data_IF_397805520981
#
_entry.id   IF_397805520981
#
_cell.length_a   1.000
_cell.length_b   1.000
_cell.length_c   1.000
_cell.angle_alpha   90.00
_cell.angle_beta   90.00
_cell.angle_gamma   90.00
#
_symmetry.space_group_name_H-M   'P 1'
#
loop_
_entity.id
_entity.type
_entity.pdbx_description
1 polymer ?
#
# COMPACT_ATOMS: atom_id res chain seq x y z
N UNK A 1 6.73 12.65 19.88
CA UNK A 1 6.58 14.04 19.74
C UNK A 1 7.88 14.79 20.77
N UNK A 2 8.52 15.51 19.84
CA UNK A 2 9.48 16.57 20.60
C UNK A 2 9.05 17.30 20.69
N UNK A 3 8.21 18.29 20.38
CA UNK A 3 7.39 19.71 20.17
C UNK A 3 6.38 19.29 19.78
N UNK A 4 4.98 20.65 20.18
CA UNK A 4 4.00 20.83 19.80
C UNK A 4 3.98 22.02 19.63
N UNK A 5 3.33 22.56 18.33
CA UNK A 5 2.60 24.42 17.74
C UNK A 5 1.58 24.49 18.67
N UNK A 6 1.45 25.70 18.99
CA UNK A 6 0.37 26.34 20.19
C UNK A 6 -0.85 25.72 19.22
N UNK A 7 -1.55 25.32 17.96
CA UNK A 7 -2.52 25.52 17.29
C UNK A 7 -2.90 24.13 17.88
N UNK A 8 -2.03 23.08 18.46
CA UNK A 8 -2.22 21.41 17.83
C UNK A 8 -3.07 21.08 19.44
N UNK A 9 -3.96 20.38 18.98
CA UNK A 9 -4.86 20.01 20.40
C UNK A 9 -5.20 18.48 20.54
N UNK A 10 -4.72 17.54 19.51
CA UNK A 10 -5.03 16.22 20.20
C UNK A 10 -3.17 15.80 20.33
N UNK A 11 -2.65 15.97 20.64
CA UNK A 11 -0.81 15.69 20.89
C UNK A 11 -0.31 16.40 21.62
N UNK A 12 0.47 16.20 22.45
CA UNK A 12 1.59 16.40 23.32
C UNK A 12 2.82 15.88 23.29
N UNK A 13 3.74 16.53 23.90
CA UNK A 13 5.07 16.20 23.54
C UNK A 13 5.17 14.96 24.29
N UNK A 14 6.21 13.67 23.79
CA UNK A 14 6.03 12.75 24.58
C UNK A 14 4.97 11.69 23.75
N UNK A 15 4.30 12.28 23.27
CA UNK A 15 3.24 10.87 22.23
C UNK A 15 4.25 10.45 21.43
N UNK A 16 3.89 8.95 21.81
CA UNK A 16 4.40 7.61 20.36
C UNK A 16 2.66 8.32 19.10
N UNK A 17 4.31 8.53 18.01
CA UNK A 17 2.44 8.76 17.07
C UNK A 17 3.64 8.61 15.25
N UNK A 18 2.33 7.78 14.98
CA UNK A 18 2.56 7.28 13.29
C UNK A 18 2.27 9.00 12.35
N UNK A 19 3.42 9.31 11.45
CA UNK A 19 3.22 10.07 10.04
C UNK A 19 2.31 9.82 9.18
N UNK A 20 1.50 10.68 8.65
CA UNK A 20 0.82 10.05 7.69
C UNK A 20 1.34 10.79 6.09
N UNK A 21 1.74 9.99 5.38
CA UNK A 21 2.07 10.34 3.74
C UNK A 21 1.48 11.97 3.58
N UNK A 22 -0.23 11.73 4.01
CA UNK A 22 -0.61 12.49 3.36
C UNK A 22 -1.33 13.93 4.38
N UNK A 23 -0.61 14.76 4.46
CA UNK A 23 -1.09 16.15 5.48
C UNK A 23 -2.14 16.90 4.34
N UNK A 24 -3.17 17.01 5.80
CA UNK A 24 -4.19 18.12 5.28
C UNK A 24 -4.68 18.87 5.71
N UNK A 25 -5.29 19.95 5.73
CA UNK A 25 -6.09 21.18 6.11
C UNK A 25 -7.34 20.99 7.32
N UNK A 26 -8.12 20.25 6.58
CA UNK A 26 -9.36 19.45 6.85
C UNK A 26 -10.33 20.54 6.44
N UNK A 27 -10.71 21.61 5.94
CA UNK A 27 -10.99 22.77 5.95
C UNK A 27 -11.12 23.35 4.15
N UNK A 28 -10.80 22.90 3.48
CA UNK A 28 -10.62 22.91 1.54
C UNK A 28 -11.64 22.17 1.27
N UNK A 29 -11.84 22.55 -0.23
CA UNK A 29 -13.38 21.71 -0.47
C UNK A 29 -13.11 20.44 -0.33
N UNK A 30 -12.20 19.28 -1.08
CA UNK A 30 -11.75 18.34 -0.90
C UNK A 30 -11.34 17.86 0.29
N UNK A 31 -11.21 18.10 1.67
CA UNK A 31 -10.80 17.77 2.41
C UNK A 31 -12.12 17.18 3.50
N UNK A 32 -13.33 18.13 3.20
CA UNK A 32 -14.89 18.23 3.96
C UNK A 32 -15.34 17.20 3.18
N UNK A 33 -14.75 16.68 1.91
CA UNK A 33 -15.43 15.49 1.28
C UNK A 33 -14.51 14.27 1.42
N UNK A 34 -13.83 14.49 2.61
CA UNK A 34 -12.92 12.89 2.26
C UNK A 34 -11.50 13.21 1.51
N UNK A 35 -11.56 13.54 0.52
CA UNK A 35 -10.46 13.81 -0.26
C UNK A 35 -9.38 14.19 -0.08
N UNK A 36 -9.00 13.87 0.90
CA UNK A 36 -7.87 14.27 2.09
C UNK A 36 -6.01 14.49 0.89
N UNK A 37 -6.20 14.10 0.08
CA UNK A 37 -5.02 13.41 -0.76
C UNK A 37 -5.21 14.81 -2.03
N UNK A 38 -6.22 15.25 -1.80
CA UNK A 38 -6.55 16.56 -2.71
C UNK A 38 -6.31 17.59 -2.13
N UNK A 39 -5.64 18.12 -0.79
CA UNK A 39 -5.95 19.11 -0.14
C UNK A 39 -5.16 20.33 -0.53
N UNK A 40 -5.97 21.23 -1.26
CA UNK A 40 -5.53 22.55 -1.95
C UNK A 40 -5.08 23.78 -1.07
N UNK A 41 -4.72 22.69 0.09
CA UNK A 41 -2.98 24.14 1.27
C UNK A 41 -1.73 23.87 0.41
N UNK A 42 -1.19 24.57 0.75
CA UNK A 42 0.24 24.72 -0.07
C UNK A 42 1.30 23.59 0.97
N UNK A 43 0.64 23.04 2.26
CA UNK A 43 1.57 22.64 2.80
C UNK A 43 0.36 20.93 3.18
N UNK A 44 -0.60 20.72 2.40
CA UNK A 44 -1.56 19.96 2.06
C UNK A 44 -1.50 18.89 1.09
N UNK A 45 -1.93 17.65 1.23
CA UNK A 45 -1.97 16.29 -0.35
C UNK A 45 -0.46 16.02 0.15
N UNK A 46 -0.10 15.49 -0.84
CA UNK A 46 1.20 14.85 -1.32
C UNK A 46 2.92 15.72 -0.88
N UNK A 47 2.67 16.41 -0.13
CA UNK A 47 3.60 17.90 0.77
C UNK A 47 4.74 17.09 1.44
N UNK A 48 4.47 16.59 1.83
CA UNK A 48 5.66 15.60 3.14
C UNK A 48 6.91 14.86 2.33
N UNK A 49 8.06 15.68 2.18
CA UNK A 49 8.82 14.70 1.39
C UNK A 49 9.05 14.89 -0.31
N UNK A 50 8.46 15.97 -0.45
CA UNK A 50 8.04 16.08 -1.52
C UNK A 50 8.18 18.06 -1.90
N UNK A 51 6.97 18.73 -1.05
CA UNK A 51 7.54 20.22 -1.13
C UNK A 51 7.85 20.50 0.10
N UNK A 52 7.89 19.80 0.84
CA UNK A 52 8.36 20.18 2.33
C UNK A 52 9.39 19.04 2.77
N UNK A 53 9.90 19.98 3.82
CA UNK A 53 11.17 18.58 4.44
C UNK A 53 10.50 17.14 4.60
N UNK A 54 11.43 15.90 4.58
CA UNK A 54 10.33 14.72 5.00
C UNK A 54 10.78 14.21 6.03
N UNK A 55 11.01 12.51 6.43
CA UNK A 55 11.04 12.19 7.66
C UNK A 55 12.39 11.83 7.93
N UNK A 56 13.26 11.43 6.83
CA UNK A 56 14.68 10.82 6.67
C UNK A 56 15.77 11.99 7.28
N UNK A 57 15.91 11.99 8.77
CA UNK A 57 16.00 13.45 9.19
C UNK A 57 16.19 13.20 10.73
N UNK A 58 16.68 13.77 11.92
CA UNK A 58 16.82 13.21 12.92
C UNK A 58 15.07 14.08 13.17
N UNK A 59 14.69 15.05 13.09
CA UNK A 59 13.41 15.73 13.32
C UNK A 59 12.83 15.99 12.20
N UNK A 60 11.37 15.76 11.92
CA UNK A 60 10.48 16.52 11.05
C UNK A 60 9.63 16.61 11.47
N UNK A 61 9.08 18.29 10.49
CA UNK A 61 8.14 19.38 11.06
C UNK A 61 6.63 18.40 9.91
N UNK A 62 6.16 17.75 11.03
CA UNK A 62 4.43 17.67 10.08
C UNK A 62 3.52 18.46 10.52
N UNK A 63 2.83 19.56 9.61
CA UNK A 63 2.05 20.55 9.27
C UNK A 63 0.43 19.54 9.81
N UNK A 64 -0.30 20.93 9.99
CA UNK A 64 -1.89 20.01 10.62
C UNK A 64 -1.81 18.92 11.25
N UNK A 65 -0.78 18.99 12.20
CA UNK A 65 -0.37 17.60 12.86
C UNK A 65 -1.81 16.51 13.78
N UNK A 66 -2.80 17.73 14.23
CA UNK A 66 -3.88 17.16 14.18
C UNK A 66 -5.04 16.71 13.41
N UNK A 67 -4.11 16.40 12.70
CA UNK A 67 -4.51 15.36 10.90
C UNK A 67 -3.93 14.79 10.28
N UNK A 68 -2.61 14.86 10.42
CA UNK A 68 -1.38 14.19 9.47
C UNK A 68 -0.96 13.25 10.50
N UNK A 69 -1.30 13.20 12.24
CA UNK A 69 -0.66 12.31 12.85
C UNK A 69 -1.70 11.34 13.46
N UNK A 70 -0.98 9.84 13.67
CA UNK A 70 -1.61 9.08 14.18
C UNK A 70 -1.52 8.56 15.51
N UNK A 71 -2.13 8.57 16.59
CA UNK A 71 -1.46 8.07 18.06
C UNK A 71 -0.93 6.68 17.75
N UNK A 72 0.09 6.52 18.23
CA UNK A 72 0.72 4.46 18.57
C UNK A 72 -0.03 4.50 20.21
N UNK A 73 -0.81 3.11 20.24
CA UNK A 73 -1.23 2.66 21.28
C UNK A 73 0.04 2.07 22.56
N UNK A 74 -0.51 2.15 23.43
CA UNK A 74 0.73 1.41 24.23
C UNK A 74 0.53 0.46 23.73
N UNK A 75 -0.02 -0.60 23.58
CA UNK A 75 0.45 -1.90 23.66
C UNK A 75 0.71 -2.42 22.11
N UNK A 76 0.95 -1.33 21.10
CA UNK A 76 1.35 -1.43 19.81
C UNK A 76 2.80 -1.19 19.65
N UNK A 77 3.57 -2.07 19.40
CA UNK A 77 4.97 -1.76 18.70
C UNK A 77 5.62 -0.63 18.46
N UNK A 78 6.39 0.44 17.87
CA UNK A 78 6.88 0.84 16.86
C UNK A 78 6.88 0.58 14.93
N UNK A 79 7.63 -1.03 15.49
CA UNK A 79 7.92 -1.26 14.34
C UNK A 79 6.49 -2.18 13.53
N UNK A 80 5.71 -2.37 14.18
CA UNK A 80 4.22 -2.89 14.04
C UNK A 80 3.54 -1.50 13.43
N UNK A 81 3.68 -0.16 13.76
CA UNK A 81 3.21 1.18 13.34
C UNK A 81 3.51 1.42 12.03
N UNK A 82 5.51 0.99 11.74
CA UNK A 82 5.88 1.82 11.15
C UNK A 82 5.11 2.49 9.78
N UNK A 83 4.43 1.19 9.14
CA UNK A 83 4.43 1.13 7.56
C UNK A 83 2.49 1.79 7.36
N UNK A 84 2.00 2.21 8.77
CA UNK A 84 0.67 2.89 9.30
C UNK A 84 0.15 3.92 7.94
N UNK A 85 1.41 4.74 8.15
CA UNK A 85 1.46 6.06 7.41
C UNK A 85 1.56 6.03 5.81
N UNK A 86 1.88 5.29 5.41
CA UNK A 86 1.66 5.39 3.91
C UNK A 86 1.90 3.60 3.33
N UNK A 87 2.70 2.78 3.41
CA UNK A 87 2.60 1.28 2.81
C UNK A 87 1.07 0.80 3.23
N UNK A 88 1.01 0.59 4.30
CA UNK A 88 -0.25 -0.22 4.69
C UNK A 88 -1.78 0.29 4.18
N UNK A 89 -1.03 1.81 4.80
CA UNK A 89 -2.81 2.93 4.18
C UNK A 89 -3.01 2.26 2.69
N UNK A 90 -2.16 2.19 1.36
CA UNK A 90 -1.61 2.12 0.39
C UNK A 90 -2.64 0.65 -0.05
N UNK A 91 -1.86 0.06 0.59
CA UNK A 91 -2.68 -1.58 0.51
C UNK A 91 -4.43 -1.45 1.34
N UNK A 92 -4.35 -0.81 2.55
CA UNK A 92 -5.92 -0.51 2.77
C UNK A 92 -6.94 0.34 1.62
N UNK A 93 -6.26 1.23 1.75
CA UNK A 93 -7.40 1.93 0.18
C UNK A 93 -7.35 1.18 -0.82
N UNK A 94 -6.32 0.28 -1.30
CA UNK A 94 -6.66 -0.04 -2.73
C UNK A 94 -7.57 -1.05 -2.77
N UNK A 95 -7.44 -2.49 -1.45
CA UNK A 95 -8.66 -2.99 -1.25
C UNK A 95 -9.75 -2.52 -1.14
N UNK A 96 -10.14 -1.51 -0.38
CA UNK A 96 -11.29 -0.84 -0.07
C UNK A 96 -11.75 -0.48 -1.46
N UNK A 97 -10.78 0.05 -2.13
CA UNK A 97 -11.48 0.47 -3.89
C UNK A 97 -11.50 -1.01 -4.97
N UNK A 98 -11.23 -2.24 -4.51
CA UNK A 98 -11.51 -3.36 -4.99
C UNK A 98 -12.83 -3.96 -5.30
N UNK A 99 -13.79 -3.57 -4.19
CA UNK A 99 -14.97 -3.99 -3.85
C UNK A 99 -15.06 -5.43 -3.94
N UNK A 100 -14.42 -6.24 -3.23
CA UNK A 100 -13.83 -7.22 -2.93
C UNK A 100 -14.95 -8.27 -2.14
N UNK A 101 -15.38 -9.10 -2.34
CA UNK A 101 -17.06 -9.68 -1.26
C UNK A 101 -16.15 -11.05 -1.14
N UNK A 102 -16.91 -11.49 0.14
CA UNK A 102 -16.82 -12.64 0.53
C UNK A 102 -16.43 -13.95 -0.79
N UNK A 103 -16.27 -14.94 -0.79
CA UNK A 103 -15.86 -16.14 -1.46
C UNK A 103 -15.14 -15.69 -3.01
N UNK A 104 -14.95 -14.20 -3.31
CA UNK A 104 -14.32 -13.81 -4.61
C UNK A 104 -12.80 -14.07 -4.88
N UNK A 105 -12.51 -14.87 -5.81
CA UNK A 105 -10.93 -14.56 -6.35
C UNK A 105 -10.25 -13.73 -6.82
N UNK A 106 -9.09 -13.14 -5.86
CA UNK A 106 -8.72 -11.70 -5.67
C UNK A 106 -7.28 -12.11 -6.24
N UNK A 107 -6.80 -11.12 -7.77
CA UNK A 107 -5.55 -11.30 -7.81
C UNK A 107 -5.08 -9.98 -7.14
N UNK A 108 -3.28 -10.10 -6.49
CA UNK A 108 -2.38 -9.15 -6.95
C UNK A 108 -1.23 -9.30 -7.51
N UNK A 109 -1.03 -7.80 -8.48
CA UNK A 109 0.11 -8.09 -8.86
C UNK A 109 1.12 -7.22 -8.83
N UNK A 110 2.43 -7.74 -8.12
CA UNK A 110 3.18 -7.03 -7.00
C UNK A 110 3.03 -7.43 -5.97
N UNK A 111 4.39 -8.51 -5.24
CA UNK A 111 4.78 -8.78 -4.02
C UNK A 111 5.63 -8.12 -3.46
N UNK A 112 6.03 -6.83 -3.72
CA UNK A 112 6.66 -5.69 -3.35
C UNK A 112 6.29 -5.70 -1.71
N UNK A 113 7.05 -4.70 -0.70
CA UNK A 113 6.33 -3.87 0.30
C UNK A 113 4.89 -3.94 0.20
N UNK A 114 4.57 -2.84 -0.76
CA UNK A 114 3.24 -2.39 -1.15
C UNK A 114 2.58 -3.42 -1.04
N UNK A 115 2.63 -4.27 -1.97
CA UNK A 115 2.10 -5.54 -2.39
C UNK A 115 2.20 -6.67 -1.65
N UNK A 116 2.53 -6.54 -0.48
CA UNK A 116 2.73 -7.65 0.70
C UNK A 116 1.59 -6.95 1.88
N UNK A 117 1.80 -5.79 1.28
CA UNK A 117 0.70 -4.71 2.52
C UNK A 117 -0.71 -4.87 2.01
N UNK A 118 -0.35 -5.13 0.45
CA UNK A 118 -2.03 -5.16 -0.24
C UNK A 118 -2.67 -6.51 -0.25
N UNK A 119 -1.69 -7.57 -0.14
CA UNK A 119 -2.10 -9.01 0.03
C UNK A 119 -2.60 -8.85 1.45
N UNK A 120 -2.63 -8.63 2.49
CA UNK A 120 -2.49 -8.46 3.75
C UNK A 120 -4.10 -8.02 3.96
N UNK A 121 -4.20 -6.73 3.38
CA UNK A 121 -5.37 -6.26 3.41
C UNK A 121 -6.56 -6.70 2.33
N UNK A 122 -6.56 -6.99 1.37
CA UNK A 122 -7.14 -7.74 1.14
C UNK A 122 -7.99 -8.93 1.47
N UNK A 123 -7.28 -9.85 2.24
CA UNK A 123 -7.78 -10.93 3.79
C UNK A 123 -8.81 -10.66 4.17
N UNK A 124 -8.66 -9.48 4.77
CA UNK A 124 -9.93 -8.40 5.99
C UNK A 124 -11.15 -8.66 5.17
N UNK A 125 -11.57 -8.65 3.78
CA UNK A 125 -12.18 -8.97 2.87
C UNK A 125 -13.24 -10.36 2.96
N UNK A 126 -12.32 -11.36 3.09
CA UNK A 126 -12.99 -12.76 3.24
C UNK A 126 -12.94 -13.35 1.37
N UNK A 127 -11.82 -12.90 1.16
CA UNK A 127 -11.92 -13.65 -0.51
C UNK A 127 -11.74 -15.04 -0.16
N UNK A 128 -12.32 -16.07 -1.06
CA UNK A 128 -12.34 -16.83 -1.34
C UNK A 128 -11.07 -17.99 -1.99
N UNK A 129 -9.95 -17.24 -2.59
CA UNK A 129 -8.74 -17.22 -3.32
C UNK A 129 -8.22 -16.27 -3.04
N UNK A 130 -7.02 -16.10 -2.99
CA UNK A 130 -6.14 -14.54 -3.10
C UNK A 130 -5.21 -15.18 -3.95
N UNK A 131 -3.93 -14.80 -4.95
CA UNK A 131 -3.32 -14.73 -5.88
C UNK A 131 -2.48 -13.72 -6.10
N UNK A 132 -0.83 -14.20 -5.43
CA UNK A 132 -0.11 -13.22 -5.97
C UNK A 132 0.45 -13.45 -6.91
N UNK A 133 1.00 -12.39 -7.53
CA UNK A 133 1.73 -12.19 -9.38
C UNK A 133 2.92 -11.46 -8.40
N UNK A 134 4.21 -11.79 -8.75
CA UNK A 134 5.64 -11.10 -9.46
C UNK A 134 6.29 -12.08 -9.75
N UNK A 135 7.86 -11.43 -10.35
CA UNK A 135 8.66 -11.83 -10.88
C UNK A 135 9.81 -12.28 -9.51
N UNK A 136 9.32 -11.92 -8.58
CA UNK A 136 10.79 -12.70 -7.27
C UNK A 136 9.95 -13.99 -7.27
N UNK A 137 10.36 -14.94 -6.86
CA UNK A 137 10.02 -16.03 -6.20
C UNK A 137 9.98 -16.00 -4.75
N UNK A 138 11.25 -15.21 -3.80
CA UNK A 138 11.29 -15.56 -2.52
C UNK A 138 10.37 -14.16 -2.23
N UNK A 139 9.76 -13.44 -3.16
CA UNK A 139 9.00 -12.83 -2.46
C UNK A 139 7.16 -13.54 -2.60
N UNK A 140 7.08 -14.21 -3.85
CA UNK A 140 6.10 -15.02 -3.62
C UNK A 140 6.25 -15.98 -2.58
N UNK A 141 7.33 -17.02 -2.76
CA UNK A 141 7.01 -17.91 -1.06
C UNK A 141 6.89 -17.54 -0.18
N UNK A 142 7.41 -16.01 0.22
CA UNK A 142 7.07 -15.26 1.53
C UNK A 142 5.39 -14.65 1.77
N UNK A 143 5.07 -14.21 0.66
CA UNK A 143 3.34 -13.77 0.59
C UNK A 143 2.76 -15.46 0.82
N UNK A 144 2.97 -16.43 0.71
CA UNK A 144 2.68 -17.53 0.63
C UNK A 144 3.01 -18.55 2.15
N UNK A 145 3.81 -18.27 2.13
CA UNK A 145 4.55 -18.62 3.91
C UNK A 145 3.95 -17.80 5.04
N UNK A 146 3.75 -16.45 4.74
CA UNK A 146 2.72 -15.97 5.68
C UNK A 146 1.21 -15.59 5.74
N UNK A 147 0.94 -16.83 4.49
CA UNK A 147 -0.60 -16.87 4.33
C UNK A 147 -1.68 -15.79 3.73
N UNK A 148 -0.44 -14.76 3.12
CA UNK A 148 -1.28 -14.02 2.68
C UNK A 148 -1.50 -14.34 0.66
N UNK A 149 -1.10 -15.16 0.18
CA UNK A 149 -1.50 -15.66 -0.99
C UNK A 149 -1.95 -17.38 -0.43
N UNK A 150 -3.03 -17.75 -1.29
CA UNK A 150 -3.48 -18.90 -1.24
C UNK A 150 -2.65 -20.01 -2.68
N UNK A 151 -2.31 -18.67 -3.71
CA UNK A 151 -1.80 -19.13 -5.26
C UNK A 151 -0.72 -18.36 -5.69
N UNK A 152 0.58 -18.70 -6.09
CA UNK A 152 1.40 -17.77 -6.08
C UNK A 152 2.18 -17.88 -8.09
N UNK A 153 2.18 -16.66 -8.99
CA UNK A 153 2.23 -17.37 -10.03
C UNK A 153 3.53 -16.19 -10.50
N UNK A 154 4.66 -16.74 -11.01
CA UNK A 154 5.78 -16.04 -11.43
C UNK A 154 5.80 -15.52 -13.23
N UNK A 155 5.45 -14.50 -13.31
CA UNK A 155 5.46 -13.82 -14.78
C UNK A 155 6.19 -14.69 -15.34
N UNK A 156 7.67 -14.79 -15.37
CA UNK A 156 8.45 -15.16 -16.18
C UNK A 156 8.95 -17.25 -16.13
N UNK A 157 7.97 -17.52 -15.77
CA UNK A 157 7.96 -19.19 -15.60
C UNK A 157 6.54 -19.68 -16.08
N UNK A 158 5.29 -18.90 -15.96
CA UNK A 158 4.35 -19.47 -16.18
C UNK A 158 3.08 -18.23 -16.93
N UNK A 159 1.81 -18.74 -17.74
CA UNK A 159 1.23 -17.65 -18.51
C UNK A 159 0.32 -17.40 -17.88
N UNK A 160 0.30 -16.60 -17.06
CA UNK A 160 -0.39 -15.77 -16.09
C UNK A 160 -1.63 -16.10 -16.29
N UNK A 161 -2.51 -15.51 -17.14
CA UNK A 161 -4.10 -15.63 -17.81
C UNK A 161 -4.39 -16.92 -17.80
N UNK A 162 -3.58 -17.77 -18.47
CA UNK A 162 -4.00 -19.11 -18.43
C UNK A 162 -3.92 -19.70 -16.94
N UNK A 163 -3.05 -19.28 -16.19
CA UNK A 163 -3.37 -20.05 -14.90
C UNK A 163 -4.36 -19.48 -14.01
N UNK A 164 -4.68 -18.10 -14.05
CA UNK A 164 -5.90 -17.70 -13.39
C UNK A 164 -7.33 -18.39 -14.12
N UNK A 165 -6.97 -18.49 -15.20
CA UNK A 165 -8.20 -19.24 -15.91
C UNK A 165 -8.49 -20.36 -15.33
N UNK A 166 -7.49 -21.26 -15.37
CA UNK A 166 -7.63 -22.64 -14.76
C UNK A 166 -8.78 -22.22 -13.33
N UNK A 167 -7.92 -21.95 -12.48
CA UNK A 167 -8.01 -21.32 -10.85
C UNK A 167 -9.23 -20.71 -11.02
N UNK A 168 -10.40 -20.46 -12.07
CA UNK A 168 -11.18 -19.83 -12.28
C UNK A 168 -12.49 -20.23 -12.84
N UNK A 169 -12.23 -21.24 -13.16
CA UNK A 169 -12.94 -22.09 -14.35
C UNK A 169 -13.41 -21.51 -15.74
N UNK A 170 -12.29 -20.56 -16.59
CA UNK A 170 -12.38 -19.83 -17.60
C UNK A 170 -12.76 -18.46 -17.28
N UNK A 171 -13.37 -17.89 -15.87
CA UNK A 171 -13.83 -16.89 -16.04
C UNK A 171 -13.09 -15.53 -16.23
N UNK A 172 -12.23 -15.66 -14.84
CA UNK A 172 -10.85 -14.98 -14.76
C UNK A 172 -11.27 -14.37 -12.92
N UNK A 173 -10.44 -13.62 -12.46
CA UNK A 173 -9.92 -13.03 -11.17
C UNK A 173 -11.72 -11.86 -11.28
N UNK A 174 -12.15 -11.79 -9.87
CA UNK A 174 -13.42 -11.12 -9.65
C UNK A 174 -13.11 -9.67 -9.49
N UNK A 175 -11.78 -9.12 -8.59
CA UNK A 175 -11.16 -8.20 -8.39
C UNK A 175 -9.65 -8.44 -8.68
N UNK A 176 -8.86 -7.50 -9.53
CA UNK A 176 -7.28 -7.33 -9.56
C UNK A 176 -7.05 -5.95 -9.32
N UNK A 177 -6.04 -6.46 -8.11
CA UNK A 177 -4.72 -4.89 -7.71
C UNK A 177 -3.49 -4.91 -8.22
N UNK A 178 -3.55 -3.91 -9.36
CA UNK A 178 -1.94 -3.74 -9.79
C UNK A 178 -1.21 -2.80 -8.96
N UNK A 179 -0.09 -3.05 -8.31
CA UNK A 179 0.59 -2.58 -7.44
C UNK A 179 1.88 -2.73 -7.61
N UNK A 180 2.29 -2.88 -9.09
CA UNK A 180 4.12 -3.53 -9.06
C UNK A 180 4.15 -2.06 -10.12
N UNK A 181 3.43 -1.58 -11.15
CA UNK A 181 3.92 -0.10 -12.26
C UNK A 181 4.54 -0.66 -13.11
N UNK A 182 4.44 -2.17 -13.56
CA UNK A 182 5.86 -2.60 -14.24
C UNK A 182 5.11 -1.85 -15.93
N UNK A 183 5.66 -2.13 -17.41
CA UNK A 183 5.71 -2.03 -18.55
C UNK A 183 4.63 -2.66 -18.68
N UNK A 184 4.33 -3.58 -18.67
CA UNK A 184 2.98 -4.97 -19.34
C UNK A 184 2.52 -5.23 -18.05
N UNK A 185 2.22 -4.57 -17.22
CA UNK A 185 1.50 -4.92 -15.66
C UNK A 185 0.16 -4.61 -15.62
N UNK A 186 -0.36 -3.64 -16.25
CA UNK A 186 -1.35 -2.87 -16.50
C UNK A 186 -2.71 -3.57 -17.17
N UNK A 187 -1.53 -4.14 -18.57
CA UNK A 187 -1.96 -5.22 -19.77
C UNK A 187 -2.75 -6.29 -18.69
N UNK A 188 -1.78 -6.93 -18.28
CA UNK A 188 -2.25 -8.47 -17.18
C UNK A 188 -3.26 -8.26 -16.92
N UNK A 189 -3.28 -6.94 -15.54
CA UNK A 189 -4.21 -6.67 -15.03
C UNK A 189 -5.64 -7.14 -15.68
N UNK A 190 -6.17 -6.05 -16.50
CA UNK A 190 -6.92 -6.06 -17.46
C UNK A 190 -7.53 -7.74 -18.19
N UNK A 191 -6.61 -8.34 -18.25
CA UNK A 191 -6.61 -9.61 -19.19
C UNK A 191 -7.21 -10.69 -18.26
N UNK A 192 -6.32 -10.43 -17.23
CA UNK A 192 -7.00 -11.91 -16.12
C UNK A 192 -8.12 -11.29 -15.47
N UNK A 193 -8.60 -10.23 -15.04
CA UNK A 193 -9.89 -9.79 -14.77
C UNK A 193 -11.07 -10.56 -15.56
N UNK A 194 -12.25 -10.83 -14.88
CA UNK A 194 -13.70 -11.72 -15.86
C UNK A 194 -14.30 -10.43 -15.96
N UNK A 195 -15.17 -10.63 -16.90
CA UNK A 195 -16.19 -9.49 -17.01
C UNK A 195 -17.07 -9.00 -16.11
N UNK A 196 -17.07 -7.70 -15.80
CA UNK A 196 -17.82 -7.30 -14.99
C UNK A 196 -16.86 -6.95 -13.40
N UNK A 197 -15.60 -7.18 -13.79
CA UNK A 197 -14.36 -7.32 -12.53
C UNK A 197 -14.26 -5.85 -12.38
N UNK A 198 -13.58 -5.52 -10.76
CA UNK A 198 -13.11 -4.29 -10.89
C UNK A 198 -11.77 -4.44 -10.66
N UNK A 199 -10.88 -3.43 -11.42
CA UNK A 199 -9.27 -3.40 -11.82
C UNK A 199 -9.04 -1.98 -10.84
N UNK A 200 -8.07 -2.59 -9.83
CA UNK A 200 -7.77 -1.20 -9.03
C UNK A 200 -6.40 -0.87 -9.43
N UNK A 201 -5.81 0.07 -10.08
CA UNK A 201 -4.47 0.70 -10.43
C UNK A 201 -4.15 1.42 -9.10
N UNK A 202 -2.56 1.06 -8.10
CA UNK A 202 -2.52 1.62 -7.24
C UNK A 202 -0.91 1.81 -7.17
N UNK A 203 -0.17 1.18 -8.39
CA UNK A 203 0.95 1.46 -8.73
C UNK A 203 1.01 2.61 -9.08
N UNK A 204 2.26 3.29 -9.03
CA UNK A 204 2.57 4.73 -9.75
C UNK A 204 3.34 4.44 -11.38
N UNK A 205 2.91 5.07 -12.13
CA UNK A 205 3.85 4.41 -13.83
C UNK A 205 4.31 6.08 -14.43
N UNK A 206 5.83 5.82 -14.42
CA UNK A 206 6.51 6.23 -15.18
C UNK A 206 5.95 6.72 -16.75
N UNK A 207 5.00 5.73 -17.29
CA UNK A 207 4.68 5.88 -18.80
C UNK A 207 3.60 5.82 -18.91
N UNK A 208 2.88 6.45 -20.27
CA UNK A 208 1.12 6.43 -20.09
C UNK A 208 1.35 5.08 -20.61
N UNK A 209 0.54 4.27 -20.45
CA UNK A 209 -0.34 3.00 -20.34
C UNK A 209 -2.07 3.06 -21.41
N UNK A 210 -1.70 2.47 -22.08
CA UNK A 210 -3.09 1.90 -23.21
C UNK A 210 -3.96 1.45 -22.55
N UNK A 211 -5.45 1.82 -22.79
CA UNK A 211 -6.62 1.58 -22.50
C UNK A 211 -7.34 0.99 -23.69
N UNK A 212 -6.46 -0.37 -24.08
CA UNK A 212 -7.52 -1.33 -25.88
C UNK A 212 -8.43 -1.71 -25.72
N UNK A 213 -9.35 0.07 -26.14
CA UNK A 213 -10.98 -0.22 -25.69
C UNK A 213 -11.33 -1.21 -27.07
N UNK A 214 -11.08 -1.92 -28.05
CA UNK A 214 -11.44 -2.58 -28.88
C UNK A 214 -12.05 -4.18 -28.18
N UNK A 215 -10.44 -4.45 -27.57
CA UNK A 215 -9.91 -5.64 -26.56
C UNK A 215 -11.09 -5.68 -25.28
N UNK A 216 -11.20 -4.93 -25.04
CA UNK A 216 -12.00 -4.61 -23.60
C UNK A 216 -13.37 -4.57 -24.39
N UNK A 217 -14.26 -4.61 -25.58
CA UNK A 217 -15.38 -4.47 -25.74
C UNK A 217 -16.31 -5.70 -25.33
N UNK A 218 -17.36 -5.45 -24.25
CA UNK A 218 -18.00 -6.58 -24.22
C UNK A 218 -17.32 -7.08 -22.43
N UNK A 219 -16.02 -6.76 -22.04
CA UNK A 219 -15.58 -6.99 -20.61
C UNK A 219 -16.25 -6.23 -19.55
N UNK A 220 -17.06 -4.90 -19.66
CA UNK A 220 -17.34 -3.85 -18.77
C UNK A 220 -16.83 -4.03 -17.44
N UNK A 221 -15.73 -3.46 -17.67
CA UNK A 221 -14.57 -3.15 -16.59
C UNK A 221 -15.13 -2.45 -15.93
N UNK A 222 -14.79 -2.19 -14.75
CA UNK A 222 -14.40 -0.90 -13.66
C UNK A 222 -12.89 -0.61 -13.31
N UNK A 223 -12.33 0.58 -13.86
CA UNK A 223 -11.11 0.76 -13.38
C UNK A 223 -11.15 2.09 -12.15
N UNK A 224 -10.43 1.81 -11.44
CA UNK A 224 -10.17 2.69 -10.08
C UNK A 224 -9.01 3.03 -10.11
N UNK A 225 -8.35 4.31 -9.90
CA UNK A 225 -6.67 4.73 -9.59
C UNK A 225 -6.56 5.74 -8.73
N UNK A 226 -6.01 6.15 -8.59
CA UNK A 226 -5.58 7.45 -7.51
C UNK A 226 -4.84 7.25 -6.75
N UNK A 227 -4.26 8.26 -5.52
CA UNK A 227 -3.14 8.08 -4.51
C UNK A 227 -3.56 7.98 -3.36
N UNK A 228 -3.42 7.37 -2.59
CA UNK A 228 -3.81 6.97 -1.21
C UNK A 228 -4.47 8.26 -0.28
N UNK A 229 -5.04 8.22 0.00
CA UNK A 229 -5.40 9.62 1.34
C UNK A 229 -5.03 9.15 2.55
N UNK A 230 -4.34 8.45 3.25
CA UNK A 230 -4.15 8.08 4.67
C UNK A 230 -4.91 8.40 5.26
N UNK A 231 -6.23 9.01 4.99
CA UNK A 231 -7.64 9.05 6.43
C UNK A 231 -7.95 7.80 7.36
N UNK A 232 -7.24 6.51 6.51
CA UNK A 232 -7.58 5.57 7.28
C UNK A 232 -6.74 4.76 8.39
N UNK A 233 -5.65 5.64 8.37
CA UNK A 233 -4.62 5.11 9.54
C UNK A 233 -4.82 4.92 10.85
N UNK A 234 -6.13 5.28 11.49
CA UNK A 234 -6.89 4.95 12.76
C UNK A 234 -7.09 3.98 12.50
N UNK A 235 -8.02 2.85 11.58
CA UNK A 235 -8.53 2.21 11.73
C UNK A 235 -7.70 1.04 11.73
N UNK A 236 -6.58 1.44 10.61
CA UNK A 236 -5.63 0.02 10.24
C UNK A 236 -4.91 0.24 11.92
N UNK A 237 -4.87 1.13 12.65
CA UNK A 237 -3.85 1.04 13.96
C UNK A 237 -4.74 0.27 15.02
N UNK A 238 -6.24 -0.13 15.00
CA UNK A 238 -7.05 -0.83 15.53
C UNK A 238 -6.95 -2.20 15.42
N UNK A 239 -6.87 -2.42 13.79
CA UNK A 239 -6.82 -3.91 13.08
C UNK A 239 -5.19 -4.40 13.85
N UNK A 240 -4.36 -3.58 13.67
CA UNK A 240 -2.72 -3.88 13.98
C UNK A 240 -3.10 -4.39 15.79
N UNK A 241 -3.65 -3.13 16.27
CA UNK A 241 -3.59 -3.98 18.25
C UNK A 241 -4.79 -5.17 17.97
N UNK A 242 -6.08 -5.37 17.23
CA UNK A 242 -6.72 -5.93 17.53
C UNK A 242 -5.60 -7.20 16.61
N UNK A 243 -4.84 -7.98 15.99
CA UNK A 243 -3.95 -8.61 15.79
C UNK A 243 -4.22 -9.06 14.40
N UNK A 244 -4.97 -8.30 13.76
CA UNK A 244 -5.68 -8.29 12.61
C UNK A 244 -4.59 -7.93 11.25
N UNK A 245 -3.95 -7.09 11.11
CA UNK A 245 -3.05 -7.04 10.44
C UNK A 245 -1.35 -6.99 11.15
N UNK A 246 -0.24 -7.84 10.49
CA UNK A 246 0.93 -8.01 11.28
C UNK A 246 1.84 -7.62 9.85
N UNK A 247 2.72 -6.68 9.95
CA UNK A 247 3.40 -6.13 9.34
C UNK A 247 5.04 -6.67 9.73
N UNK A 248 4.83 -7.73 10.32
CA UNK A 248 6.70 -8.33 11.17
C UNK A 248 7.38 -8.82 9.79
N UNK A 249 6.74 -9.36 8.88
CA UNK A 249 7.40 -9.74 7.54
C UNK A 249 8.00 -8.54 6.81
N UNK A 250 7.86 -7.40 6.90
CA UNK A 250 7.94 -6.78 6.54
C UNK A 250 9.41 -6.15 6.52
N UNK A 251 9.62 -5.90 7.67
CA UNK A 251 11.29 -5.40 8.22
C UNK A 251 12.18 -6.70 7.95
N UNK A 252 12.85 -6.43 6.81
CA UNK A 252 14.23 -7.45 6.66
C UNK A 252 15.46 -7.10 7.67
N UNK A 253 15.66 -5.78 7.52
CA UNK A 253 16.79 -4.96 7.96
C UNK A 253 16.95 -3.75 8.58
N UNK A 254 17.54 -3.29 9.56
CA UNK A 254 17.71 -2.66 10.52
C UNK A 254 19.38 -1.86 10.25
N UNK A 255 19.22 -0.34 10.44
CA UNK A 255 20.35 0.20 10.52
C UNK A 255 19.99 1.70 11.59
N UNK A 256 20.73 2.46 11.16
CA UNK A 256 21.04 3.59 11.94
C UNK A 256 21.06 5.07 10.62
N UNK A 257 20.86 5.94 11.21
CA UNK A 257 20.27 7.08 10.24
C UNK A 257 21.64 7.56 9.42
N UNK A 258 22.80 7.47 10.34
CA UNK A 258 24.02 7.69 9.92
C UNK A 258 24.57 6.63 8.73
N UNK A 259 24.21 5.59 8.55
CA UNK A 259 24.44 4.60 7.38
C UNK A 259 22.96 4.25 6.42
N UNK A 260 22.45 5.33 6.29
CA UNK A 260 21.35 5.58 5.34
C UNK A 260 21.61 5.24 4.07
N UNK A 261 22.66 5.78 3.11
CA UNK A 261 23.42 5.87 1.86
C UNK A 261 23.70 4.31 1.80
N UNK A 262 24.45 3.10 2.69
CA UNK A 262 24.61 2.37 2.83
C UNK A 262 23.09 1.12 2.47
N UNK A 263 21.92 1.52 3.22
CA UNK A 263 20.86 0.96 3.09
C UNK A 263 20.18 1.11 1.70
N UNK A 264 20.30 2.54 1.53
CA UNK A 264 20.00 3.02 -0.14
C UNK A 264 20.56 2.12 -1.33
N UNK A 265 21.82 1.78 -1.50
CA UNK A 265 22.26 0.64 -2.16
C UNK A 265 21.80 -0.37 -1.89
N UNK A 266 21.48 -0.96 -0.93
CA UNK A 266 21.22 -2.22 -0.58
C UNK A 266 19.83 -2.46 -1.21
N UNK A 267 18.54 -1.73 -0.79
CA UNK A 267 17.47 -1.47 -1.21
C UNK A 267 17.46 -1.17 -2.98
N UNK A 268 17.82 -0.47 -3.24
CA UNK A 268 17.48 0.02 -4.82
C UNK A 268 18.16 -1.36 -5.75
N UNK A 269 19.58 -1.62 -5.61
CA UNK A 269 19.71 -3.04 -6.27
C UNK A 269 19.52 -3.76 -5.76
N UNK A 270 18.17 -4.22 -4.47
CA UNK A 270 17.57 -5.51 -4.55
C UNK A 270 18.28 -6.86 -3.73
N UNK A 271 19.62 -6.11 -2.45
CA UNK A 271 20.22 -6.78 -2.61
C UNK A 271 19.83 -7.60 -1.08
N UNK A 272 20.62 -8.73 -0.63
CA UNK A 272 20.40 -9.41 0.59
C UNK A 272 18.67 -9.53 0.82
N UNK A 273 17.90 -10.15 -0.15
CA UNK A 273 16.82 -10.38 0.05
C UNK A 273 15.72 -9.38 0.69
N UNK A 274 15.94 -8.11 0.63
CA UNK A 274 15.63 -6.84 1.19
C UNK A 274 14.46 -6.77 0.72
N UNK A 275 12.90 -6.12 1.99
CA UNK A 275 11.63 -5.97 1.63
C UNK A 275 11.69 -4.67 1.97
N UNK A 276 12.04 -4.29 3.19
CA UNK A 276 12.05 -2.87 3.92
C UNK A 276 13.14 -2.94 4.91
N UNK A 277 13.87 -1.60 5.04
CA UNK A 277 14.80 -1.37 6.12
C UNK A 277 13.54 -0.83 7.48
N UNK A 278 13.81 -0.70 8.64
CA UNK A 278 13.87 0.28 9.77
C UNK A 278 14.93 0.97 9.89
N UNK A 279 14.61 2.33 9.99
CA UNK A 279 15.68 3.13 10.50
C UNK A 279 15.66 4.23 11.75
N UNK A 280 16.76 3.41 12.55
CA UNK A 280 16.77 4.19 14.38
C UNK A 280 17.27 5.56 13.78
N UNK A 281 16.59 6.62 14.18
CA UNK A 281 17.19 7.20 14.24
C UNK A 281 18.28 8.33 15.29
N UNK A 282 17.69 7.68 16.89
CA UNK A 282 18.02 8.17 18.32
C UNK A 282 18.91 6.61 18.63
#
# INVERSE_FOLDING_TARGET
>A
MEQTGEAVKKFKQGDRVAVNVETFCGECYFCRRGYVNNCTHEHGGWALGCRIDGGQAEYVRVPFADNGLTKIPDEVADEAALFTGDILSTGYWGASLAEIKPADTVAVIGAGPTGLCTLMCARLYGPGMVIAIDTSDERLELAKEQGLADVIINPLKQDVEQEVKKLTLGRGADAVLEVAGGRDTFRMAWKIARPNAVVCVVALYEEPQILPLPDMYGKNLVFKTGGVDASCCEEIMKLIKAGKLDTSCLITHRTKLEHIMEAYDVFENKKDHVIKYAIEVL
#
